data_IF_835589967613
#
_entry.id   IF_835589967613
#
_cell.length_a   1.000
_cell.length_b   1.000
_cell.length_c   1.000
_cell.angle_alpha   90.00
_cell.angle_beta   90.00
_cell.angle_gamma   90.00
#
_symmetry.space_group_name_H-M   'P 1'
#
loop_
_entity.id
_entity.type
_entity.pdbx_description
1 polymer ?
#
# COMPACT_ATOMS: atom_id res chain seq x y z
N UNK A 1 -7.19 -12.86 1.34
CA UNK A 1 -7.52 -12.06 1.71
C UNK A 1 -8.50 -11.01 0.01
N UNK A 2 -9.79 -10.53 0.43
CA UNK A 2 -10.21 -9.98 -0.33
C UNK A 2 -10.20 -8.46 0.21
N UNK A 3 -10.55 -7.67 -1.00
CA UNK A 3 -10.15 -5.99 -0.63
C UNK A 3 -11.97 -5.62 0.24
N UNK A 4 -13.18 -6.17 -0.09
CA UNK A 4 -14.19 -6.07 0.91
C UNK A 4 -14.14 -6.42 2.22
N UNK A 5 -12.96 -7.72 2.89
CA UNK A 5 -12.81 -7.93 3.62
C UNK A 5 -11.86 -7.48 4.74
N UNK A 6 -10.99 -6.33 3.89
CA UNK A 6 -9.78 -5.51 4.57
C UNK A 6 -10.30 -4.11 4.80
N UNK A 7 -11.51 -3.87 4.26
CA UNK A 7 -13.05 -2.84 4.73
C UNK A 7 -13.41 -3.26 5.53
N UNK A 8 -14.04 -4.20 5.90
CA UNK A 8 -14.66 -4.52 6.79
C UNK A 8 -14.24 -4.96 8.45
N UNK A 9 -12.74 -5.28 8.52
CA UNK A 9 -11.67 -5.68 9.32
C UNK A 9 -10.92 -4.21 9.77
N UNK A 10 -10.33 -3.33 8.37
CA UNK A 10 -9.74 -2.24 9.39
C UNK A 10 -10.38 -0.98 8.84
N UNK A 11 -11.18 -0.63 8.28
CA UNK A 11 -12.31 0.24 7.29
C UNK A 11 -12.83 1.27 8.92
N UNK A 12 -12.76 0.55 10.36
CA UNK A 12 -13.24 1.44 11.33
C UNK A 12 -12.43 1.96 12.40
N UNK A 13 -11.35 1.63 12.11
CA UNK A 13 -9.85 2.13 12.78
C UNK A 13 -10.16 3.89 12.94
N UNK A 14 -9.51 4.58 13.75
CA UNK A 14 -9.94 5.46 13.77
C UNK A 14 -9.02 6.88 12.85
N UNK A 15 -9.53 7.91 12.65
CA UNK A 15 -8.98 8.61 11.48
C UNK A 15 -7.36 8.81 11.90
N UNK A 16 -6.74 8.37 10.98
CA UNK A 16 -5.47 8.29 11.02
C UNK A 16 -4.31 7.37 11.87
N UNK A 17 -5.34 6.38 12.60
CA UNK A 17 -4.60 5.20 13.34
C UNK A 17 -3.34 4.94 12.07
N UNK A 18 -2.53 3.93 12.81
CA UNK A 18 -1.48 2.96 11.53
C UNK A 18 -1.48 2.09 12.70
N UNK A 19 -1.88 0.61 12.38
CA UNK A 19 -1.43 -0.23 13.00
C UNK A 19 0.20 -1.17 12.44
N UNK A 20 1.17 -0.40 13.06
CA UNK A 20 2.36 -1.19 12.88
C UNK A 20 2.21 -2.75 12.83
N UNK A 21 1.65 -3.32 13.67
CA UNK A 21 1.72 -4.86 13.78
C UNK A 21 0.99 -5.97 13.12
N UNK A 22 0.52 -5.17 11.95
CA UNK A 22 -0.08 -6.18 10.97
C UNK A 22 0.13 -6.28 9.62
N UNK A 23 0.47 -7.22 9.33
CA UNK A 23 1.04 -7.18 7.56
C UNK A 23 -0.52 -7.76 7.47
N UNK A 24 -0.81 -7.62 6.29
CA UNK A 24 -1.63 -7.93 5.29
C UNK A 24 -1.78 -8.67 4.21
N UNK A 25 -1.47 -9.47 3.22
CA UNK A 25 -1.23 -9.14 1.46
C UNK A 25 -2.52 -9.92 1.04
N UNK A 26 -2.75 -8.18 0.27
CA UNK A 26 -4.24 -8.38 -0.59
C UNK A 26 -4.04 -8.53 -2.07
N UNK A 27 -4.42 -8.48 -3.03
CA UNK A 27 -4.80 -8.99 -4.66
C UNK A 27 -5.89 -7.96 -5.27
N UNK A 28 -5.30 -7.46 -6.42
CA UNK A 28 -6.24 -6.11 -7.02
C UNK A 28 -5.40 -5.81 -8.27
N UNK A 29 -6.49 -4.80 -8.94
CA UNK A 29 -6.11 -4.62 -10.48
C UNK A 29 -5.45 -2.92 -9.67
N UNK A 30 -4.43 -2.70 -10.00
CA UNK A 30 -4.37 -0.84 -9.95
C UNK A 30 -4.84 -0.42 -10.78
N UNK A 31 -5.72 0.62 -10.84
CA UNK A 31 -6.68 1.42 -11.39
C UNK A 31 -5.92 2.78 -11.31
N UNK A 32 -4.96 3.65 -10.95
CA UNK A 32 -4.57 4.66 -10.50
C UNK A 32 -2.74 4.64 -9.74
N UNK A 33 -1.88 5.37 -10.55
CA UNK A 33 -0.69 5.61 -9.85
C UNK A 33 -0.83 7.30 -9.72
N UNK A 34 -0.10 7.65 -8.56
CA UNK A 34 -0.22 8.93 -8.01
C UNK A 34 1.51 8.98 -7.80
N UNK A 35 2.15 9.90 -8.04
CA UNK A 35 3.31 10.58 -6.65
C UNK A 35 2.85 11.48 -6.19
N UNK A 36 3.37 11.38 -4.92
CA UNK A 36 3.41 12.73 -4.13
C UNK A 36 4.22 13.43 -3.85
N UNK A 37 5.37 12.93 -3.76
CA UNK A 37 7.19 13.11 -3.65
C UNK A 37 7.83 11.84 -4.30
N UNK A 38 9.15 12.13 -4.55
CA UNK A 38 10.05 11.26 -4.60
C UNK A 38 10.02 9.86 -3.55
N UNK A 39 9.43 10.05 -2.58
CA UNK A 39 9.57 8.65 -1.48
C UNK A 39 8.23 8.30 -1.53
N UNK A 40 7.22 8.98 -2.02
CA UNK A 40 5.44 8.61 -1.71
C UNK A 40 5.17 8.68 -2.50
N UNK A 41 4.46 7.02 -2.69
CA UNK A 41 3.63 7.03 -3.60
C UNK A 41 1.73 6.58 -3.20
N UNK A 42 1.24 6.83 -4.16
CA UNK A 42 -0.30 6.62 -3.62
C UNK A 42 -0.74 5.49 -4.83
N UNK A 43 -1.40 3.99 -4.90
CA UNK A 43 -1.83 3.44 -5.19
C UNK A 43 -3.47 3.17 -5.35
N UNK A 44 -4.38 3.46 -6.26
CA UNK A 44 -5.72 3.03 -5.98
C UNK A 44 -5.73 1.41 -6.66
N UNK A 45 -6.08 0.41 -5.18
CA UNK A 45 -6.22 -0.90 -5.72
C UNK A 45 -7.76 -1.08 -5.66
N UNK A 46 -7.95 -1.91 -6.87
CA UNK A 46 -9.70 -1.89 -6.94
C UNK A 46 -9.55 -3.70 -7.34
N UNK A 47 -10.69 -4.22 -6.47
CA UNK A 47 -11.00 -5.87 -6.41
C UNK A 47 -12.37 -5.86 -5.73
N UNK A 48 -13.00 -6.95 -6.41
CA UNK A 48 -14.50 -7.39 -5.98
C UNK A 48 -14.93 -5.85 -5.72
N UNK A 49 -15.30 -5.27 -6.74
CA UNK A 49 -16.32 -4.31 -6.73
C UNK A 49 -15.54 -2.76 -5.29
N UNK A 50 -14.95 -3.44 -5.07
CA UNK A 50 -14.58 -1.70 -4.33
C UNK A 50 -12.95 -1.71 -4.41
N UNK A 51 -12.46 -0.59 -3.57
CA UNK A 51 -11.18 0.10 -3.59
C UNK A 51 -10.43 0.47 -2.86
N UNK A 52 -8.75 0.13 -2.11
CA UNK A 52 -8.47 1.16 -0.96
C UNK A 52 -6.97 1.43 -1.69
N UNK A 53 -6.90 2.22 -0.89
CA UNK A 53 -5.77 3.31 -1.15
C UNK A 53 -4.43 2.52 -0.62
N UNK A 54 -3.47 1.93 -1.90
CA UNK A 54 -2.02 1.70 -0.75
C UNK A 54 -1.04 2.95 -0.69
N UNK A 55 -0.69 3.11 0.13
CA UNK A 55 0.26 4.37 0.78
C UNK A 55 1.55 3.46 0.75
N UNK A 56 2.59 3.92 -0.37
CA UNK A 56 3.99 3.54 -0.10
C UNK A 56 4.75 4.29 -0.37
N UNK A 57 5.45 4.46 1.16
CA UNK A 57 6.21 5.35 1.40
C UNK A 57 8.07 4.51 1.75
N UNK A 58 8.80 5.19 0.70
CA UNK A 58 9.92 4.42 1.12
C UNK A 58 10.69 4.55 2.10
N UNK A 59 10.16 4.95 3.24
CA UNK A 59 10.96 5.36 4.72
C UNK A 59 10.85 3.93 5.65
N UNK A 60 9.35 4.03 5.59
CA UNK A 60 8.57 2.87 6.01
C UNK A 60 9.78 0.98 5.47
N UNK A 61 9.50 1.03 4.15
CA UNK A 61 10.30 0.02 3.96
C UNK A 61 11.67 -0.62 4.21
N UNK A 62 12.40 0.71 4.60
CA UNK A 62 13.73 0.50 4.44
C UNK A 62 14.19 0.23 6.30
N UNK A 63 12.85 0.06 7.19
CA UNK A 63 12.84 -0.17 8.50
C UNK A 63 12.65 -1.92 8.57
N UNK A 64 12.13 -2.38 7.06
CA UNK A 64 12.11 -3.92 7.55
C UNK A 64 12.77 -5.03 6.54
N UNK A 65 13.57 -4.28 5.81
CA UNK A 65 15.13 -4.72 4.94
C UNK A 65 16.15 -3.95 4.88
N UNK A 66 16.96 -4.19 4.98
CA UNK A 66 18.21 -3.56 4.79
C UNK A 66 18.88 -3.68 3.25
N UNK A 67 17.37 -3.40 2.74
CA UNK A 67 17.49 -3.55 0.67
C UNK A 67 17.14 -1.97 0.55
N UNK A 68 18.50 -1.19 -0.58
CA UNK A 68 17.76 -0.12 -1.17
C UNK A 68 16.72 -0.31 -2.12
N UNK A 69 15.89 0.90 -2.47
CA UNK A 69 14.59 0.49 -2.70
C UNK A 69 14.64 0.45 -4.06
N UNK A 70 13.58 -0.39 -4.80
CA UNK A 70 13.80 -0.83 -5.67
C UNK A 70 12.78 -0.38 -7.08
N UNK A 71 13.46 0.93 -8.07
CA UNK A 71 12.65 1.79 -8.92
C UNK A 71 12.75 1.75 -10.38
N UNK A 72 14.29 1.03 -10.78
CA UNK A 72 14.88 1.18 -11.81
C UNK A 72 14.19 0.57 -13.26
N UNK A 73 15.05 -0.86 -13.21
CA UNK A 73 14.39 -1.74 -14.88
C UNK A 73 14.46 -2.97 -13.87
N UNK A 74 13.21 -3.48 -14.31
CA UNK A 74 11.78 -3.13 -15.04
C UNK A 74 10.99 -2.55 -14.02
N UNK A 75 11.56 -0.71 -13.36
CA UNK A 75 11.03 -0.69 -12.15
C UNK A 75 11.56 -1.42 -10.44
N UNK A 76 12.73 -1.67 -10.68
CA UNK A 76 13.14 -2.53 -9.73
C UNK A 76 14.81 -2.27 -9.55
N UNK A 77 15.46 -2.19 -8.28
CA UNK A 77 16.27 -2.13 -8.23
C UNK A 77 17.33 -0.51 -9.13
#
# INVERSE_FOLDING_TARGET
MYIVECIDEYGSSGNGEHIEDVAVSLAGRIMSKRASNSKLFFYDLHGSGAKVQVMADASVVMKQSGEDFGMSGSTIR
#
